data_IF_464646037703
#
_entry.id   IF_464646037703
#
_cell.length_a   1.000
_cell.length_b   1.000
_cell.length_c   1.000
_cell.angle_alpha   90.00
_cell.angle_beta   90.00
_cell.angle_gamma   90.00
#
_symmetry.space_group_name_H-M   'P 1'
#
loop_
_entity.id
_entity.type
_entity.pdbx_description
1 polymer ?
#
# COMPACT_ATOMS: atom_id res chain seq x y z
N UNK A 1 12.69 5.51 11.53
CA UNK A 1 12.45 4.89 10.54
C UNK A 1 13.41 5.47 9.16
N UNK A 2 14.41 4.19 8.98
CA UNK A 2 15.41 4.72 8.00
C UNK A 2 15.08 3.95 6.60
N UNK A 3 15.98 3.91 5.65
CA UNK A 3 15.63 3.26 4.56
C UNK A 3 15.80 1.92 4.46
N UNK A 4 16.75 1.50 5.07
CA UNK A 4 17.02 0.16 5.03
C UNK A 4 16.20 -0.64 5.74
N UNK A 5 15.87 0.53 7.08
CA UNK A 5 14.17 -0.33 7.98
C UNK A 5 13.13 -0.28 7.30
N UNK A 6 12.83 0.55 6.33
CA UNK A 6 11.65 1.07 5.78
C UNK A 6 11.67 -0.55 4.70
N UNK A 7 12.48 -0.56 3.64
CA UNK A 7 13.10 -1.80 2.31
C UNK A 7 12.73 -3.18 2.89
N UNK A 8 13.76 -3.21 4.31
CA UNK A 8 13.39 -4.82 5.35
C UNK A 8 12.11 -4.77 5.63
N UNK A 9 10.93 -3.73 6.01
CA UNK A 9 9.95 -4.48 6.69
C UNK A 9 8.89 -4.61 5.20
N UNK A 10 9.29 -3.45 4.11
CA UNK A 10 8.90 -4.15 2.71
C UNK A 10 9.09 -5.97 2.44
N UNK A 11 10.26 -6.14 2.32
CA UNK A 11 10.60 -7.56 1.97
C UNK A 11 10.10 -8.36 2.67
N UNK A 12 10.18 -8.12 4.12
CA UNK A 12 9.63 -8.91 4.92
C UNK A 12 8.12 -9.23 4.91
N UNK A 13 7.92 -8.25 4.59
CA UNK A 13 5.90 -8.55 3.85
C UNK A 13 5.67 -9.53 3.13
N UNK A 14 6.56 -8.90 1.85
CA UNK A 14 6.37 -9.73 0.64
C UNK A 14 7.18 -11.31 1.05
N UNK A 15 8.34 -11.55 1.89
CA UNK A 15 8.57 -12.85 2.58
C UNK A 15 7.43 -13.93 3.20
N UNK A 16 6.20 -13.15 3.75
CA UNK A 16 5.17 -13.35 4.44
C UNK A 16 4.20 -14.16 3.75
N UNK A 17 4.24 -13.21 2.39
CA UNK A 17 2.90 -13.33 1.68
C UNK A 17 3.58 -14.83 1.10
N UNK A 18 4.75 -15.08 0.59
CA UNK A 18 4.82 -16.10 -0.23
C UNK A 18 5.32 -17.21 0.58
N UNK A 19 5.26 -16.90 1.57
CA UNK A 19 5.14 -18.57 2.70
C UNK A 19 3.68 -18.51 3.49
N UNK A 20 3.10 -18.05 2.83
CA UNK A 20 1.55 -18.13 2.90
C UNK A 20 0.80 -18.05 4.28
N UNK A 21 2.07 -16.85 5.08
CA UNK A 21 1.76 -16.49 6.34
C UNK A 21 1.14 -15.16 6.08
N UNK A 22 -0.28 -14.94 5.49
CA UNK A 22 -0.79 -13.63 6.08
C UNK A 22 -0.79 -13.14 7.00
N UNK A 23 -1.26 -14.45 8.19
CA UNK A 23 -1.81 -12.85 9.59
C UNK A 23 -0.26 -12.44 9.92
N UNK A 24 1.09 -12.80 9.78
CA UNK A 24 2.44 -12.10 10.25
C UNK A 24 2.67 -10.66 9.15
N UNK A 25 2.20 -10.62 7.86
CA UNK A 25 1.76 -9.46 6.69
C UNK A 25 1.13 -8.99 7.28
N UNK A 26 -0.27 -9.13 7.39
CA UNK A 26 -1.54 -8.52 8.07
C UNK A 26 -0.91 -7.78 9.93
N UNK A 27 -0.01 -7.73 10.18
CA UNK A 27 0.45 -7.78 11.70
C UNK A 27 1.68 -6.30 11.16
N UNK A 28 2.25 -7.02 9.83
CA UNK A 28 3.50 -6.01 9.98
C UNK A 28 2.68 -4.81 9.02
N UNK A 29 1.78 -4.92 8.41
CA UNK A 29 1.48 -4.12 7.58
C UNK A 29 0.45 -2.49 8.77
N UNK A 30 0.05 -3.86 9.84
CA UNK A 30 -0.84 -2.58 10.38
C UNK A 30 0.02 -1.64 11.37
N UNK A 31 1.23 -2.40 11.73
CA UNK A 31 2.07 -2.01 12.73
C UNK A 31 2.83 -0.85 11.89
N UNK A 32 2.94 -0.77 10.36
CA UNK A 32 3.81 0.22 9.64
C UNK A 32 2.81 1.42 9.25
N UNK A 33 1.54 0.89 8.85
CA UNK A 33 0.48 2.01 8.58
C UNK A 33 0.08 3.34 9.89
N UNK A 34 0.26 2.23 10.96
CA UNK A 34 -0.07 3.52 12.19
C UNK A 34 1.63 4.43 12.28
N UNK A 35 2.33 3.26 12.22
CA UNK A 35 3.62 4.30 11.84
C UNK A 35 3.82 5.20 10.85
N UNK A 36 3.10 5.94 9.64
CA UNK A 36 2.83 6.37 9.23
C UNK A 36 1.58 7.13 9.25
N UNK A 37 0.72 7.17 10.58
CA UNK A 37 -0.38 7.65 10.59
C UNK A 37 -1.38 7.83 9.06
N UNK A 38 -1.49 6.77 8.19
CA UNK A 38 -2.04 6.16 7.33
C UNK A 38 -3.63 5.77 7.68
N UNK A 39 -4.25 6.84 7.94
CA UNK A 39 -5.68 5.80 8.29
C UNK A 39 -6.62 5.16 7.54
N UNK A 40 -6.05 5.35 6.11
CA UNK A 40 -6.91 5.14 5.12
C UNK A 40 -6.29 3.68 4.48
N UNK A 41 -5.13 3.78 4.83
CA UNK A 41 -4.44 2.11 4.76
C UNK A 41 -4.93 1.21 5.65
N UNK A 42 -4.57 1.65 7.05
CA UNK A 42 -4.93 0.90 8.16
C UNK A 42 -6.98 0.61 8.12
N UNK A 43 -7.55 1.34 7.81
CA UNK A 43 -9.07 0.73 7.02
C UNK A 43 -9.42 -0.54 6.57
N UNK A 44 -8.20 -0.44 4.90
CA UNK A 44 -8.21 -1.29 4.01
C UNK A 44 -7.77 -2.73 4.58
N UNK A 45 -6.29 -2.69 5.46
CA UNK A 45 -5.88 -3.28 6.02
C UNK A 45 -6.49 -4.33 6.75
N UNK A 46 -7.88 -3.08 7.47
CA UNK A 46 -8.87 -4.36 8.53
C UNK A 46 -9.84 -4.92 7.57
N UNK A 47 -10.09 -4.49 6.80
CA UNK A 47 -11.02 -5.13 5.66
C UNK A 47 -10.56 -6.39 5.24
N UNK A 48 -9.72 -5.90 4.99
CA UNK A 48 -8.69 -7.43 3.71
C UNK A 48 -8.35 -8.31 4.82
N UNK A 49 -8.41 -8.18 6.12
CA UNK A 49 -8.04 -8.92 6.95
C UNK A 49 -9.36 -9.87 7.69
N UNK A 50 -10.46 -9.02 7.97
CA UNK A 50 -11.82 -9.86 8.03
C UNK A 50 -12.36 -10.75 6.99
N UNK A 51 -11.91 -10.24 5.52
CA UNK A 51 -11.94 -11.07 4.36
C UNK A 51 -11.67 -12.01 4.47
N UNK A 52 -10.13 -11.98 5.19
CA UNK A 52 -9.30 -13.30 4.87
C UNK A 52 -9.51 -14.63 6.06
N UNK A 53 -10.32 -13.88 7.26
CA UNK A 53 -11.00 -14.85 8.31
C UNK A 53 -12.74 -15.03 8.38
N UNK A 54 -12.90 -14.69 7.63
CA UNK A 54 -14.30 -15.22 6.93
C UNK A 54 -13.78 -16.00 5.41
N UNK A 55 -12.85 -15.86 4.11
CA UNK A 55 -12.25 -17.46 3.77
C UNK A 55 -11.81 -18.47 4.65
N UNK A 56 -11.01 -18.54 5.79
CA UNK A 56 -10.91 -19.41 6.70
C UNK A 56 -11.71 -20.29 6.91
N UNK A 57 -13.25 -18.93 7.80
CA UNK A 57 -14.18 -19.58 8.40
C UNK A 57 -14.83 -20.51 7.50
N UNK A 58 -15.04 -19.91 6.25
CA UNK A 58 -15.69 -21.31 5.32
C UNK A 58 -15.37 -22.67 4.60
N UNK A 59 -13.90 -22.27 4.77
CA UNK A 59 -12.63 -23.44 4.59
C UNK A 59 -13.14 -24.53 4.80
N UNK A 60 -13.39 -24.02 6.37
CA UNK A 60 -13.46 -25.40 7.86
C UNK A 60 -14.42 -25.62 7.69
N UNK A 61 -15.72 -24.98 7.27
CA UNK A 61 -17.47 -25.15 7.48
C UNK A 61 -17.53 -26.64 5.96
N UNK A 62 -16.68 -27.11 4.99
CA UNK A 62 -17.03 -27.77 4.01
C UNK A 62 -17.54 -27.28 2.70
N UNK A 63 -17.74 -26.32 2.80
CA UNK A 63 -18.30 -25.72 1.33
C UNK A 63 -17.11 -25.30 0.58
N UNK A 64 -16.85 -25.97 -0.54
CA UNK A 64 -15.81 -25.90 -1.32
C UNK A 64 -16.96 -24.78 -2.53
N UNK A 65 -16.20 -23.67 -2.11
CA UNK A 65 -16.67 -22.82 -2.74
C UNK A 65 -15.47 -22.50 -4.47
N UNK A 66 -15.87 -22.65 -5.78
CA UNK A 66 -14.98 -22.63 -6.71
C UNK A 66 -14.54 -21.79 -7.21
N UNK A 67 -14.90 -20.06 -6.14
CA UNK A 67 -14.22 -18.66 -6.42
C UNK A 67 -12.94 -18.82 -5.58
N UNK A 68 -13.02 -19.31 -4.16
CA UNK A 68 -12.57 -19.14 -2.98
C UNK A 68 -10.93 -18.88 -3.73
N UNK A 69 -10.21 -19.40 -4.83
CA UNK A 69 -9.06 -19.68 -5.23
C UNK A 69 -8.71 -17.99 -5.95
N UNK A 70 -9.87 -17.27 -6.26
CA UNK A 70 -9.89 -16.12 -6.86
C UNK A 70 -9.81 -14.52 -5.48
N UNK A 71 -11.15 -15.53 -4.84
CA UNK A 71 -11.39 -14.30 -3.89
C UNK A 71 -9.37 -13.88 -2.85
N UNK A 72 -8.83 -15.40 -2.76
CA UNK A 72 -7.20 -15.50 -2.27
C UNK A 72 -6.32 -14.74 -3.32
N UNK A 73 -6.64 -14.99 -4.38
CA UNK A 73 -5.56 -14.45 -5.17
C UNK A 73 -5.52 -13.09 -5.46
N UNK A 74 -7.04 -12.04 -5.23
CA UNK A 74 -7.26 -10.84 -4.97
C UNK A 74 -6.77 -10.51 -3.22
N UNK A 75 -7.43 -11.00 -2.96
CA UNK A 75 -6.71 -10.55 -1.86
C UNK A 75 -5.09 -10.38 -1.13
N UNK A 76 -4.18 -11.53 -1.54
CA UNK A 76 -2.87 -11.52 -2.13
C UNK A 76 -2.52 -10.50 -2.44
N UNK A 77 -2.94 -10.10 -3.86
CA UNK A 77 -2.40 -9.10 -4.74
C UNK A 77 -3.05 -7.71 -3.89
N UNK A 78 -3.95 -7.72 -3.20
CA UNK A 78 -4.56 -6.04 -2.67
C UNK A 78 -3.41 -6.27 -1.56
N UNK A 79 -2.67 -7.15 -0.65
CA UNK A 79 -1.95 -6.94 0.36
C UNK A 79 -0.50 -6.21 -0.49
N UNK A 80 -0.25 -7.16 -1.69
CA UNK A 80 0.58 -6.46 -2.60
C UNK A 80 1.52 -4.89 -2.60
N UNK A 81 -0.39 -4.38 -2.89
CA UNK A 81 -0.12 -3.25 -3.27
C UNK A 81 -0.46 -2.35 -2.00
N UNK A 82 -0.79 -2.97 -1.09
CA UNK A 82 -0.54 -2.05 0.26
C UNK A 82 0.93 -1.74 0.47
N UNK A 83 1.66 -3.23 0.68
CA UNK A 83 2.78 -3.01 1.18
C UNK A 83 3.58 -2.22 0.75
N UNK A 84 3.34 -2.05 -1.00
CA UNK A 84 4.45 -0.83 -2.21
C UNK A 84 3.90 0.62 -1.91
N UNK A 85 2.47 0.68 -1.25
CA UNK A 85 1.64 1.59 -1.58
C UNK A 85 2.52 2.53 -0.18
N UNK A 86 2.65 1.85 1.40
CA UNK A 86 3.23 2.20 2.13
C UNK A 86 4.65 2.92 2.06
N UNK A 87 5.35 2.08 1.44
CA UNK A 87 6.68 2.25 1.32
C UNK A 87 7.04 3.29 0.78
N UNK A 88 6.20 3.30 -0.80
CA UNK A 88 6.80 4.70 -1.75
C UNK A 88 5.54 5.97 -0.73
N UNK A 89 4.87 5.86 -0.07
CA UNK A 89 4.58 6.60 1.00
C UNK A 89 5.64 7.41 2.27
N UNK A 90 6.30 6.03 2.51
CA UNK A 90 7.44 6.66 3.46
C UNK A 90 8.41 7.36 2.72
N UNK A 91 8.80 6.67 1.22
CA UNK A 91 9.96 7.43 0.64
C UNK A 91 9.50 8.65 0.10
N UNK A 92 8.22 8.74 -0.43
CA UNK A 92 8.00 10.41 -0.70
C UNK A 92 7.89 11.20 0.68
N UNK A 93 7.77 11.09 2.14
CA UNK A 93 8.43 11.87 2.46
C UNK A 93 9.80 12.11 3.18
N UNK A 94 10.50 10.95 3.10
CA UNK A 94 11.71 10.67 3.56
C UNK A 94 13.19 10.50 2.58
N UNK A 95 12.65 10.17 1.09
CA UNK A 95 13.75 9.74 0.42
C UNK A 95 14.35 11.08 -0.08
N UNK A 96 15.51 11.46 0.16
CA UNK A 96 16.48 12.65 -1.04
C UNK A 96 16.88 12.32 -2.36
N UNK A 97 16.56 10.86 -2.74
CA UNK A 97 16.75 11.37 -4.35
C UNK A 97 15.52 11.88 -4.87
N UNK A 98 16.30 11.84 -6.39
CA UNK A 98 15.79 13.17 -7.41
C UNK A 98 15.03 12.50 -7.64
N UNK A 99 14.32 11.42 -7.57
CA UNK A 99 12.26 10.97 -8.25
C UNK A 99 11.52 11.68 -7.40
N UNK A 100 11.82 11.43 -5.86
CA UNK A 100 11.15 11.92 -4.31
C UNK A 100 11.04 13.20 -4.35
N UNK A 101 12.01 13.78 -4.57
CA UNK A 101 12.12 15.32 -4.74
C UNK A 101 11.30 16.24 -5.68
N UNK A 102 11.47 15.47 -6.93
CA UNK A 102 9.69 15.97 -8.00
C UNK A 102 8.61 15.58 -7.64
N UNK A 103 8.19 14.30 -7.17
CA UNK A 103 7.07 14.19 -6.58
C UNK A 103 7.06 14.78 -5.55
N UNK A 104 7.47 15.12 -4.33
CA UNK A 104 7.22 15.95 -3.50
C UNK A 104 6.93 17.42 -4.09
N UNK A 105 7.87 18.01 -5.21
CA UNK A 105 7.70 19.43 -5.71
C UNK A 105 6.61 19.75 -6.68
N UNK A 106 5.68 18.08 -7.13
CA UNK A 106 5.24 18.32 -8.12
C UNK A 106 3.31 18.11 -6.99
N UNK A 107 3.17 17.90 -6.06
CA UNK A 107 2.48 17.69 -4.94
C UNK A 107 2.11 18.46 -4.08
N UNK A 108 3.59 19.54 -4.07
CA UNK A 108 2.85 21.18 -3.59
C UNK A 108 2.59 22.17 -4.47
N UNK A 109 2.64 22.18 -6.14
CA UNK A 109 2.08 22.68 -7.16
C UNK A 109 1.20 22.68 -7.43
N UNK A 110 0.10 23.58 -6.97
CA UNK A 110 -1.58 23.36 -7.51
C UNK A 110 -1.01 23.24 -9.23
N UNK A 111 -1.81 22.54 -9.85
CA UNK A 111 -1.96 21.76 -11.37
C UNK A 111 -2.48 23.18 -11.61
N UNK A 112 -1.75 24.48 -12.88
CA UNK A 112 -2.50 25.01 -13.21
C UNK A 112 -3.08 24.41 -14.70
N UNK A 113 -4.87 25.29 -14.46
CA UNK A 113 -4.96 24.48 -16.11
C UNK A 113 -4.61 25.10 -17.33
N UNK A 114 -4.41 24.51 -18.36
CA UNK A 114 -4.47 24.47 -19.93
C UNK A 114 -4.49 25.91 -20.18
N UNK A 115 -5.30 26.26 -19.87
CA UNK A 115 -5.64 27.97 -20.06
C UNK A 115 -5.27 28.77 -19.33
N UNK A 116 -4.54 28.41 -17.56
CA UNK A 116 -3.85 29.58 -16.77
C UNK A 116 -2.09 29.08 -17.51
N UNK A 117 -1.74 27.69 -17.83
CA UNK A 117 -0.41 27.83 -18.66
C UNK A 117 -0.19 28.60 -20.17
N UNK A 118 -1.34 29.08 -20.87
CA UNK A 118 -1.25 29.84 -21.53
C UNK A 118 -1.32 31.07 -21.58
N UNK A 119 -2.12 31.45 -20.74
CA UNK A 119 -2.17 33.24 -20.35
C UNK A 119 -0.91 33.54 -19.63
N UNK A 120 0.07 32.71 -18.90
CA UNK A 120 1.47 33.21 -18.57
C UNK A 120 2.44 33.08 -19.76
N UNK A 121 2.22 32.23 -20.69
CA UNK A 121 2.87 31.84 -21.60
C UNK A 121 3.47 33.03 -22.78
N UNK A 122 1.73 33.74 -22.54
CA UNK A 122 1.49 35.11 -23.82
C UNK A 122 1.44 36.07 -23.28
N UNK A 123 1.78 36.24 -21.71
CA UNK A 123 2.35 37.90 -21.04
C UNK A 123 3.70 37.57 -20.77
N UNK A 124 4.66 36.73 -21.24
CA UNK A 124 6.01 36.81 -21.23
C UNK A 124 6.51 37.50 -22.43
#
# INVERSE_FOLDING_TARGET
MNLNEATKIHADILAFIESYRLKDAFDSLKSWAASLQNWIAAEKISELETNYKYMIHYLVEGNKDPEQQKIYQRLVRDIYLLADDLLEQWQTRNSSSVFFERVRMANVRQPLSIEEYQDIIIRQ
#
